data_IF_073975080315
#
_entry.id   IF_073975080315
#
_cell.length_a   1.000
_cell.length_b   1.000
_cell.length_c   1.000
_cell.angle_alpha   90.00
_cell.angle_beta   90.00
_cell.angle_gamma   90.00
#
_symmetry.space_group_name_H-M   'P 1'
#
loop_
_entity.id
_entity.type
_entity.pdbx_description
1 polymer ?
#
# COMPACT_ATOMS: atom_id res chain seq x y z
N UNK A 1 -76.85 -48.11 -6.65
CA UNK A 1 -76.13 -48.10 -5.15
C UNK A 1 -74.99 -47.29 -5.43
N UNK A 2 -74.39 -46.69 -4.47
CA UNK A 2 -73.25 -45.57 -4.11
C UNK A 2 -72.34 -44.90 -5.68
N UNK A 3 -72.27 -43.94 -5.86
CA UNK A 3 -70.87 -42.90 -5.95
C UNK A 3 -69.62 -43.20 -6.53
N UNK A 4 -69.18 -42.37 -7.73
CA UNK A 4 -68.11 -41.68 -7.44
C UNK A 4 -66.55 -42.13 -8.06
N UNK A 5 -65.87 -41.25 -8.79
CA UNK A 5 -65.35 -41.66 -10.05
C UNK A 5 -64.14 -42.05 -9.31
N UNK A 6 -62.90 -43.02 -9.92
CA UNK A 6 -61.62 -43.55 -9.58
C UNK A 6 -60.66 -42.37 -10.85
N UNK A 7 -60.11 -41.60 -9.78
CA UNK A 7 -58.62 -40.58 -10.68
C UNK A 7 -57.89 -42.28 -9.67
N UNK A 8 -56.86 -41.82 -10.31
CA UNK A 8 -55.86 -42.41 -9.87
C UNK A 8 -54.40 -41.50 -10.99
N UNK A 9 -53.96 -40.22 -10.85
CA UNK A 9 -52.90 -40.03 -9.19
C UNK A 9 -51.51 -40.04 -10.24
N UNK A 10 -51.23 -38.71 -11.17
CA UNK A 10 -49.46 -38.32 -11.52
C UNK A 10 -49.26 -38.12 -10.25
N UNK A 11 -48.06 -38.45 -9.69
CA UNK A 11 -47.22 -38.51 -8.38
C UNK A 11 -46.55 -37.19 -8.74
N UNK A 12 -46.88 -36.82 -7.41
CA UNK A 12 -46.28 -35.19 -7.47
C UNK A 12 -45.15 -35.46 -6.54
N UNK A 13 -43.49 -35.45 -7.21
CA UNK A 13 -42.16 -35.55 -6.68
C UNK A 13 -42.13 -34.53 -6.19
N UNK A 14 -42.71 -33.19 -5.45
CA UNK A 14 -42.10 -31.71 -4.34
C UNK A 14 -40.59 -31.97 -4.23
N UNK A 15 -39.43 -31.89 -4.88
CA UNK A 15 -38.75 -31.21 -4.36
C UNK A 15 -38.42 -30.01 -4.25
N UNK A 16 -39.07 -29.53 -2.87
CA UNK A 16 -38.51 -28.58 -2.45
C UNK A 16 -37.31 -27.97 -2.73
N UNK A 17 -36.12 -27.07 -3.31
CA UNK A 17 -34.93 -26.87 -3.84
C UNK A 17 -35.18 -25.47 -2.55
N UNK A 18 -35.26 -24.92 -1.94
CA UNK A 18 -35.36 -24.00 -0.90
C UNK A 18 -33.99 -24.26 -0.92
N UNK A 19 -32.71 -23.73 -1.16
CA UNK A 19 -31.23 -23.48 -0.80
C UNK A 19 -30.77 -21.99 -1.25
N UNK A 20 -31.31 -20.93 0.06
CA UNK A 20 -30.16 -19.85 -0.06
C UNK A 20 -29.59 -19.10 -0.76
N UNK A 21 -30.48 -18.26 -1.71
CA UNK A 21 -29.36 -16.56 -1.94
C UNK A 21 -28.53 -16.43 -0.73
N UNK A 22 -27.28 -17.13 -0.88
CA UNK A 22 -26.05 -16.15 -0.16
C UNK A 22 -25.91 -15.47 -0.96
N UNK A 23 -26.48 -14.19 -0.41
CA UNK A 23 -25.72 -12.80 -0.27
C UNK A 23 -24.47 -12.67 -0.01
N UNK A 24 -23.72 -12.97 -1.28
CA UNK A 24 -22.52 -12.97 -1.10
C UNK A 24 -22.15 -11.26 -0.70
N UNK A 25 -22.40 -10.94 0.48
CA UNK A 25 -21.45 -9.68 1.07
C UNK A 25 -20.14 -9.83 1.35
N UNK A 26 -19.58 -9.74 0.19
CA UNK A 26 -18.08 -9.54 0.23
C UNK A 26 -17.77 -8.76 2.01
N UNK A 27 -16.60 -9.18 3.11
CA UNK A 27 -16.85 -8.28 3.65
C UNK A 27 -15.88 -7.16 3.24
N UNK A 28 -16.35 -6.22 3.08
CA UNK A 28 -15.74 -4.69 2.78
C UNK A 28 -14.75 -4.31 4.25
N UNK A 29 -13.82 -5.60 4.11
CA UNK A 29 -12.84 -5.78 5.33
C UNK A 29 -11.50 -4.63 5.03
N UNK A 30 -11.81 -3.51 5.54
CA UNK A 30 -10.40 -2.59 5.36
C UNK A 30 -10.54 -1.19 4.55
N UNK A 31 -11.79 -0.75 4.12
CA UNK A 31 -11.58 0.85 3.43
C UNK A 31 -11.05 1.06 4.46
N UNK A 32 -10.13 1.44 5.19
CA UNK A 32 -9.46 2.44 6.67
C UNK A 32 -9.88 4.01 6.02
N UNK A 33 -10.60 4.49 6.93
CA UNK A 33 -10.43 6.16 7.26
C UNK A 33 -10.89 6.69 6.01
N UNK A 34 -10.18 6.74 4.78
CA UNK A 34 -9.85 7.95 3.35
C UNK A 34 -11.17 8.72 3.45
N UNK A 35 -11.18 9.68 2.66
CA UNK A 35 -12.40 10.35 2.61
C UNK A 35 -12.64 10.07 1.57
N UNK A 36 -14.01 10.41 1.05
CA UNK A 36 -14.53 10.13 -0.47
C UNK A 36 -14.99 11.01 -1.45
N UNK A 37 -13.64 11.34 -2.12
CA UNK A 37 -14.05 13.37 -2.36
C UNK A 37 -14.18 12.54 -4.15
N UNK A 38 -15.19 13.41 -4.49
CA UNK A 38 -16.05 13.40 -5.79
C UNK A 38 -16.27 14.45 -6.70
N UNK A 39 -16.35 14.84 -7.78
CA UNK A 39 -17.16 15.74 -8.70
C UNK A 39 -17.97 17.01 -7.39
N UNK A 40 -17.87 18.35 -7.54
CA UNK A 40 -17.80 19.22 -6.87
C UNK A 40 -17.60 19.39 -5.89
N UNK A 41 -16.54 18.52 -4.94
CA UNK A 41 -15.80 18.95 -3.95
C UNK A 41 -14.71 19.86 -4.33
N UNK A 42 -14.07 21.17 -3.13
CA UNK A 42 -13.00 21.62 -3.53
C UNK A 42 -12.18 21.74 -2.52
N UNK A 43 -10.95 22.65 -2.47
CA UNK A 43 -9.94 22.69 -1.64
C UNK A 43 -8.61 21.59 -1.84
N UNK A 44 -7.81 22.09 -0.71
CA UNK A 44 -6.79 21.58 -0.48
C UNK A 44 -6.88 19.79 -0.62
N UNK A 45 -7.92 19.23 -0.30
CA UNK A 45 -7.38 17.65 -0.81
C UNK A 45 -7.88 17.29 -2.20
N UNK A 46 -8.79 18.39 -2.70
CA UNK A 46 -8.55 18.70 -4.75
C UNK A 46 -7.47 18.44 -5.09
N UNK A 47 -7.18 19.73 -4.44
CA UNK A 47 -5.28 19.90 -5.40
C UNK A 47 -4.45 18.70 -5.01
N UNK A 48 -4.46 17.98 -3.62
CA UNK A 48 -3.61 16.94 -3.28
C UNK A 48 -3.63 16.01 -4.25
N UNK A 49 -5.24 15.76 -4.65
CA UNK A 49 -5.52 14.51 -6.02
C UNK A 49 -5.22 15.07 -7.15
N UNK A 50 -5.12 16.08 -8.07
CA UNK A 50 -4.75 16.35 -9.11
C UNK A 50 -3.28 16.84 -9.17
N UNK A 51 -2.57 17.06 -7.93
CA UNK A 51 -1.11 16.73 -8.06
C UNK A 51 -0.70 15.27 -7.99
N UNK A 52 -1.20 14.47 -7.14
CA UNK A 52 -1.16 13.08 -7.03
C UNK A 52 -1.17 12.50 -8.69
N UNK A 53 -2.62 12.75 -9.28
CA UNK A 53 -2.96 12.15 -10.67
C UNK A 53 -1.83 12.98 -11.64
N UNK A 54 -1.15 13.89 -11.90
CA UNK A 54 -0.29 14.45 -12.56
C UNK A 54 0.98 13.33 -12.21
N UNK A 55 1.24 12.81 -10.63
CA UNK A 55 2.34 12.48 -10.64
C UNK A 55 2.15 10.81 -11.48
N UNK A 56 1.23 10.39 -11.71
CA UNK A 56 0.34 8.78 -11.67
C UNK A 56 0.49 9.21 -13.70
N UNK A 57 0.90 10.49 -14.22
CA UNK A 57 0.96 10.43 -15.86
C UNK A 57 -0.37 10.67 -15.95
N UNK A 58 -1.38 11.40 -15.39
CA UNK A 58 -3.00 11.74 -15.49
C UNK A 58 -2.79 13.21 -15.44
N UNK A 59 -2.46 14.30 -16.37
CA UNK A 59 -1.90 15.23 -16.36
C UNK A 59 -3.03 16.35 -16.01
N UNK A 60 -3.53 16.91 -14.91
CA UNK A 60 -4.65 18.30 -14.58
C UNK A 60 -4.18 19.11 -14.38
N UNK A 61 -4.88 20.61 -14.33
CA UNK A 61 -4.79 20.97 -13.40
C UNK A 61 -5.34 21.26 -12.10
N UNK A 62 -4.57 22.08 -11.32
CA UNK A 62 -4.24 22.03 -9.53
C UNK A 62 -5.20 23.17 -9.17
N UNK A 63 -6.17 23.25 -9.62
CA UNK A 63 -6.84 24.41 -9.33
C UNK A 63 -8.07 24.05 -7.57
N UNK A 64 -7.83 22.72 -7.39
CA UNK A 64 -8.37 22.70 -6.01
C UNK A 64 -10.38 22.59 -6.57
N UNK A 65 -10.57 22.50 -7.33
CA UNK A 65 -11.80 21.95 -7.76
C UNK A 65 -12.11 20.58 -8.79
N UNK A 66 -13.11 19.89 -7.96
CA UNK A 66 -13.15 18.25 -8.76
C UNK A 66 -14.14 18.38 -9.69
N UNK A 67 -13.98 19.29 -10.62
CA UNK A 67 -14.61 19.46 -12.00
C UNK A 67 -14.79 18.05 -12.81
N UNK A 68 -15.16 18.49 -14.09
CA UNK A 68 -15.19 17.24 -15.08
C UNK A 68 -13.69 16.66 -15.55
N UNK A 69 -12.94 17.74 -15.46
CA UNK A 69 -11.39 17.61 -16.24
C UNK A 69 -11.35 16.36 -15.17
N UNK A 70 -11.19 16.60 -13.72
CA UNK A 70 -10.77 16.30 -12.70
C UNK A 70 -11.44 14.77 -12.27
N UNK A 71 -12.70 14.70 -12.62
CA UNK A 71 -13.64 13.32 -12.67
C UNK A 71 -12.90 12.26 -14.13
N UNK A 72 -13.09 12.87 -15.01
CA UNK A 72 -12.32 11.82 -16.51
C UNK A 72 -11.01 11.39 -15.66
N UNK A 73 -10.28 12.39 -15.22
CA UNK A 73 -8.65 11.52 -15.06
C UNK A 73 -8.62 10.55 -13.91
N UNK A 74 -9.69 11.09 -12.54
CA UNK A 74 -10.04 9.73 -11.60
C UNK A 74 -10.15 8.90 -12.23
N UNK A 75 -11.46 8.27 -13.46
CA UNK A 75 -11.72 7.55 -14.00
C UNK A 75 -10.52 6.54 -14.91
N UNK A 76 -10.29 7.65 -15.79
CA UNK A 76 -8.87 6.94 -16.63
C UNK A 76 -7.89 6.38 -15.79
N UNK A 77 -7.60 6.90 -14.47
CA UNK A 77 -6.24 6.39 -13.54
C UNK A 77 -7.21 5.40 -12.88
N UNK A 78 -8.20 5.11 -12.34
CA UNK A 78 -9.12 3.84 -11.73
C UNK A 78 -9.20 2.68 -13.10
N UNK A 79 -9.29 2.68 -14.38
CA UNK A 79 -9.25 2.02 -15.17
C UNK A 79 -8.27 1.87 -15.72
N UNK A 80 -6.69 2.72 -15.44
CA UNK A 80 -5.49 2.15 -15.72
C UNK A 80 -5.01 1.53 -14.19
N UNK A 81 -5.93 0.93 -13.59
CA UNK A 81 -5.04 0.69 -12.08
C UNK A 81 -5.98 -0.65 -11.68
N UNK A 82 -6.86 -1.20 -13.01
CA UNK A 82 -7.68 -1.98 -12.66
C UNK A 82 -8.78 -1.61 -11.42
N UNK A 83 -9.41 -0.69 -11.23
CA UNK A 83 -9.92 -0.47 -10.31
C UNK A 83 -11.32 -0.92 -10.72
N UNK A 84 -12.08 -1.14 -9.89
CA UNK A 84 -13.78 -1.55 -10.16
C UNK A 84 -14.87 -1.18 -8.78
N UNK A 85 -16.03 -0.48 -8.90
CA UNK A 85 -16.29 0.14 -10.27
C UNK A 85 -15.68 1.20 -10.41
N UNK A 86 -15.43 2.11 -11.59
CA UNK A 86 -14.76 3.13 -12.53
C UNK A 86 -16.22 3.95 -12.67
N UNK A 87 -16.00 4.59 -11.20
CA UNK A 87 -17.14 5.55 -10.98
C UNK A 87 -16.32 7.61 -10.53
N UNK A 88 -15.41 7.39 -10.60
CA UNK A 88 -14.37 8.66 -10.59
C UNK A 88 -14.63 9.30 -8.94
N UNK A 89 -15.18 8.35 -8.25
CA UNK A 89 -14.85 8.41 -6.77
C UNK A 89 -13.60 7.76 -6.69
N UNK A 90 -12.73 9.14 -5.92
CA UNK A 90 -11.64 9.11 -4.91
C UNK A 90 -11.77 8.54 -3.69
N UNK A 91 -12.15 7.46 -3.73
CA UNK A 91 -12.44 6.38 -2.41
C UNK A 91 -11.21 5.35 -1.95
N UNK A 92 -11.12 4.82 -0.73
CA UNK A 92 -10.20 3.51 -0.11
C UNK A 92 -9.04 2.85 -0.80
N UNK A 93 -9.78 2.70 -1.56
CA UNK A 93 -9.35 1.56 -2.93
C UNK A 93 -8.42 2.72 -3.97
N UNK A 94 -8.86 3.81 -4.08
CA UNK A 94 -8.17 4.75 -5.15
C UNK A 94 -7.35 5.47 -4.72
N UNK A 95 -7.70 5.88 -3.21
CA UNK A 95 -6.59 6.23 -2.55
C UNK A 95 -5.06 6.20 -2.62
N UNK A 96 -5.46 4.64 -1.79
CA UNK A 96 -4.17 3.85 -1.61
C UNK A 96 -3.43 3.13 -2.99
N UNK A 97 -4.02 3.30 -3.95
CA UNK A 97 -2.78 3.22 -5.25
C UNK A 97 -2.37 4.71 -5.83
N UNK A 98 -3.17 5.81 -5.53
CA UNK A 98 -3.11 7.26 -6.13
C UNK A 98 -1.68 7.35 -5.26
N UNK A 99 -2.03 7.84 -3.73
CA UNK A 99 -0.78 7.85 -3.34
C UNK A 99 0.67 7.68 -3.36
N UNK A 100 1.52 8.51 -3.74
CA UNK A 100 3.32 8.11 -3.97
C UNK A 100 4.00 8.59 -2.43
N UNK A 101 5.23 7.57 -2.34
CA UNK A 101 5.62 8.13 -1.11
C UNK A 101 6.89 9.00 -1.48
N UNK A 102 6.78 9.64 -0.65
CA UNK A 102 7.79 11.05 -1.02
C UNK A 102 8.48 10.93 0.36
N UNK A 103 10.03 11.41 0.46
CA UNK A 103 11.42 11.78 0.97
C UNK A 103 12.04 12.93 0.83
N UNK A 104 13.06 13.37 1.49
CA UNK A 104 13.94 14.26 1.10
C UNK A 104 14.90 13.76 -0.26
N UNK A 105 15.33 14.69 -0.75
CA UNK A 105 15.34 14.77 -2.34
C UNK A 105 14.92 14.54 -3.35
N UNK A 106 13.60 13.57 -3.20
CA UNK A 106 12.16 13.81 -3.98
C UNK A 106 11.89 15.26 -4.58
N UNK A 107 11.47 15.13 -5.90
CA UNK A 107 10.80 16.08 -6.67
C UNK A 107 9.22 16.00 -6.98
N UNK A 108 8.90 16.96 -7.68
CA UNK A 108 7.76 17.11 -8.43
C UNK A 108 6.51 16.82 -8.50
N UNK A 109 5.49 16.53 -8.72
CA UNK A 109 4.13 16.98 -8.78
C UNK A 109 3.62 16.16 -6.71
N UNK A 110 4.03 15.24 -6.77
CA UNK A 110 3.95 14.27 -5.11
C UNK A 110 4.46 14.91 -4.36
N UNK A 111 5.58 15.86 -4.00
CA UNK A 111 5.82 16.73 -3.44
C UNK A 111 5.43 17.83 -3.05
N UNK A 112 4.36 18.50 -4.26
CA UNK A 112 3.60 19.62 -4.32
C UNK A 112 2.30 19.15 -3.42
N UNK A 113 1.70 17.98 -3.64
CA UNK A 113 0.85 17.53 -2.85
C UNK A 113 1.44 17.45 -1.55
N UNK A 114 1.97 17.06 -1.01
CA UNK A 114 2.66 16.67 0.56
C UNK A 114 2.83 18.42 0.75
N UNK A 115 3.62 19.46 0.23
CA UNK A 115 3.47 20.73 0.67
C UNK A 115 2.31 21.18 0.61
N UNK A 116 1.17 20.96 0.24
CA UNK A 116 -0.12 21.28 0.12
C UNK A 116 -0.69 20.76 1.02
N UNK A 117 -0.83 19.44 1.63
CA UNK A 117 -1.11 19.31 2.75
C UNK A 117 -0.28 19.67 4.09
N UNK A 118 0.87 19.76 4.22
CA UNK A 118 1.09 20.18 5.73
C UNK A 118 1.02 21.81 5.57
N UNK A 119 0.71 22.68 4.10
CA UNK A 119 0.07 23.99 4.79
C UNK A 119 -0.72 23.88 5.55
N UNK A 120 -2.00 22.82 4.91
CA UNK A 120 -3.15 22.88 5.80
C UNK A 120 -2.94 22.92 7.27
N UNK A 121 -1.73 21.96 7.64
CA UNK A 121 -1.45 21.89 9.01
C UNK A 121 -1.04 23.41 9.71
N UNK A 122 -0.93 24.90 8.69
CA UNK A 122 0.34 25.44 9.36
C UNK A 122 1.51 25.34 9.36
N UNK A 123 2.14 24.72 8.26
CA UNK A 123 3.83 24.65 8.11
C UNK A 123 4.30 25.51 8.03
N UNK A 124 3.54 26.23 6.63
CA UNK A 124 4.27 27.34 5.68
C UNK A 124 5.35 27.62 4.88
N UNK A 125 5.09 26.01 4.24
CA UNK A 125 6.21 25.69 3.01
C UNK A 125 5.87 26.38 2.05
N UNK A 126 6.95 26.35 0.81
CA UNK A 126 6.50 26.66 -0.70
C UNK A 126 6.05 25.74 -1.37
N UNK A 127 5.16 25.82 -2.44
CA UNK A 127 4.68 24.34 -2.57
C UNK A 127 5.62 24.33 -4.04
N UNK A 128 6.87 24.24 -3.91
CA UNK A 128 7.95 24.56 -5.33
C UNK A 128 7.72 22.63 -6.05
N UNK A 129 7.37 21.92 -5.22
CA UNK A 129 7.49 20.49 -5.80
C UNK A 129 9.07 20.13 -5.21
N UNK A 130 10.02 20.98 -4.45
CA UNK A 130 11.28 20.01 -4.00
C UNK A 130 11.46 19.52 -2.36
N UNK A 131 11.37 18.33 -2.41
CA UNK A 131 11.70 18.00 -0.76
C UNK A 131 13.10 18.44 -0.56
N UNK A 132 13.48 19.32 0.19
CA UNK A 132 14.63 19.68 0.62
C UNK A 132 14.45 19.46 2.16
N UNK A 133 15.38 20.16 2.83
CA UNK A 133 15.54 20.40 3.93
C UNK A 133 14.47 20.77 5.22
N UNK A 134 14.31 21.90 4.50
CA UNK A 134 12.64 22.15 4.80
C UNK A 134 11.35 21.98 5.12
N UNK A 135 11.07 20.87 3.83
CA UNK A 135 10.12 20.10 3.70
C UNK A 135 10.24 18.43 4.66
N UNK A 136 11.45 18.04 4.97
CA UNK A 136 12.03 17.46 5.68
C UNK A 136 12.01 17.28 7.25
N UNK A 137 12.23 18.76 7.76
CA UNK A 137 12.09 18.58 9.04
C UNK A 137 10.31 19.13 9.84
N UNK A 138 9.50 20.15 8.75
CA UNK A 138 8.54 19.79 8.67
C UNK A 138 7.53 18.49 8.85
N UNK A 139 7.64 17.27 7.83
CA UNK A 139 6.93 16.31 7.68
C UNK A 139 7.55 15.50 9.36
N UNK A 140 8.45 15.35 9.71
CA UNK A 140 9.12 15.23 10.82
C UNK A 140 8.13 15.63 11.90
N UNK A 141 8.03 16.67 12.07
CA UNK A 141 7.64 17.62 12.84
C UNK A 141 5.72 17.30 13.01
N UNK A 142 5.10 16.73 11.64
CA UNK A 142 3.61 16.77 10.88
C UNK A 142 3.69 14.88 12.47
N UNK A 143 4.61 14.33 11.72
CA UNK A 143 4.48 12.93 12.44
C UNK A 143 4.66 13.09 13.48
N UNK A 144 5.82 13.50 14.08
CA UNK A 144 5.60 13.43 15.75
C UNK A 144 4.24 14.30 16.29
N UNK A 145 3.82 15.53 15.91
CA UNK A 145 2.31 15.55 16.20
C UNK A 145 1.26 14.61 15.83
N UNK A 146 1.22 13.68 15.31
CA UNK A 146 0.23 12.70 15.11
C UNK A 146 0.49 11.38 15.43
N UNK A 147 1.55 11.15 16.44
CA UNK A 147 2.22 10.26 16.88
C UNK A 147 2.55 8.92 15.96
N UNK A 148 3.22 9.68 14.51
CA UNK A 148 3.58 9.19 13.96
C UNK A 148 4.93 8.89 14.06
N UNK A 149 6.20 7.83 14.27
CA UNK A 149 7.60 7.28 13.37
C UNK A 149 8.00 8.87 12.51
N UNK A 150 8.77 9.64 13.06
CA UNK A 150 9.45 11.41 12.99
C UNK A 150 10.53 10.50 11.43
N UNK A 151 10.34 9.76 10.54
CA UNK A 151 11.23 9.24 10.12
C UNK A 151 11.63 10.31 8.58
N UNK A 152 10.53 11.15 8.57
CA UNK A 152 10.86 12.22 7.17
C UNK A 152 10.28 11.97 5.74
N UNK A 153 9.43 10.75 5.82
CA UNK A 153 8.73 9.93 4.82
C UNK A 153 7.31 9.90 4.85
N UNK A 154 6.88 10.26 4.19
CA UNK A 154 5.17 10.83 3.56
C UNK A 154 5.03 9.30 2.74
N UNK A 155 4.63 8.41 3.51
CA UNK A 155 4.16 6.76 3.27
C UNK A 155 2.60 7.04 3.43
N UNK A 156 1.87 5.56 3.95
CA UNK A 156 0.62 5.30 3.61
C UNK A 156 -0.22 5.95 4.68
N UNK A 157 0.59 5.93 6.10
CA UNK A 157 0.20 6.29 7.02
C UNK A 157 -0.17 7.85 7.51
N UNK A 158 1.35 8.60 6.71
CA UNK A 158 1.55 9.65 7.05
C UNK A 158 0.53 10.74 6.10
N UNK A 159 -0.01 9.81 4.65
CA UNK A 159 -0.58 10.12 3.78
C UNK A 159 -1.93 10.41 4.58
N UNK A 160 -2.28 9.28 5.14
CA UNK A 160 -3.83 9.32 5.59
C UNK A 160 -3.76 10.30 6.55
N UNK A 161 -2.93 10.28 7.85
CA UNK A 161 -2.72 11.28 8.84
C UNK A 161 -3.13 12.73 8.34
N UNK A 162 -2.05 12.79 6.92
CA UNK A 162 -2.31 14.46 5.91
C UNK A 162 -3.84 14.79 5.88
N UNK A 163 -4.28 13.62 4.91
CA UNK A 163 -5.22 13.88 4.45
C UNK A 163 -6.95 14.11 5.02
N UNK A 164 -6.75 12.85 6.26
CA UNK A 164 -7.78 12.77 6.87
C UNK A 164 -7.86 13.53 8.55
N UNK A 165 -6.50 13.89 8.80
CA UNK A 165 -6.14 14.98 9.95
C UNK A 165 -6.39 13.76 10.95
N UNK A 166 -6.30 12.60 11.04
CA UNK A 166 -5.95 11.73 11.96
C UNK A 166 -5.00 11.65 13.16
N UNK A 167 -5.28 11.89 14.32
CA UNK A 167 -3.74 11.22 15.19
C UNK A 167 -3.99 10.24 14.76
N UNK A 168 -2.82 9.00 14.79
CA UNK A 168 -2.45 7.56 15.06
C UNK A 168 -3.51 7.03 16.03
N UNK A 169 -4.64 6.85 15.29
CA UNK A 169 -5.74 6.06 16.37
C UNK A 169 -5.45 4.97 16.39
N UNK A 170 -5.25 4.41 17.74
CA UNK A 170 -5.21 3.36 18.31
C UNK A 170 -6.82 2.69 18.67
N UNK A 171 -7.18 2.65 17.05
CA UNK A 171 -8.21 1.74 17.15
C UNK A 171 -8.28 0.23 17.18
N UNK A 172 -7.64 -0.34 18.02
CA UNK A 172 -6.91 -1.56 17.80
C UNK A 172 -5.22 -1.87 17.15
N UNK A 173 -4.20 -0.86 17.95
CA UNK A 173 -3.12 -1.36 17.93
C UNK A 173 -2.42 -2.22 16.85
N UNK A 174 -2.44 -0.81 15.76
CA UNK A 174 -1.00 -1.16 14.51
C UNK A 174 -0.22 -0.02 15.04
N UNK A 175 0.47 -0.76 15.65
CA UNK A 175 1.81 -0.24 15.70
C UNK A 175 1.89 0.36 14.14
N UNK A 176 2.79 1.17 13.84
CA UNK A 176 3.81 1.65 12.66
C UNK A 176 4.72 0.77 12.48
N UNK A 177 5.59 -0.01 13.82
CA UNK A 177 6.52 -0.90 13.97
C UNK A 177 5.94 -1.96 14.57
N UNK A 178 5.90 -3.08 13.74
CA UNK A 178 5.97 -4.61 14.39
C UNK A 178 6.69 -5.12 15.49
N UNK A 179 6.22 -5.48 16.39
CA UNK A 179 6.74 -7.12 16.54
C UNK A 179 7.45 -8.70 15.56
N UNK A 180 8.05 -9.14 15.78
CA UNK A 180 8.26 -10.50 15.13
C UNK A 180 6.88 -11.25 14.74
N UNK A 181 6.14 -11.27 15.93
CA UNK A 181 4.89 -12.29 16.08
C UNK A 181 3.57 -11.38 15.12
N UNK A 182 3.85 -10.44 15.46
CA UNK A 182 2.44 -9.24 14.76
C UNK A 182 3.10 -9.52 12.75
N UNK A 183 4.05 -9.50 12.61
CA UNK A 183 4.62 -9.35 11.37
C UNK A 183 4.24 -10.83 10.96
N UNK A 184 4.87 -11.73 11.47
CA UNK A 184 4.69 -13.31 11.03
C UNK A 184 3.26 -13.19 11.53
N UNK A 185 2.82 -12.75 11.94
CA UNK A 185 0.98 -13.19 11.55
C UNK A 185 0.35 -12.32 10.17
N UNK A 186 0.61 -11.53 10.54
CA UNK A 186 0.34 -10.61 8.88
C UNK A 186 0.94 -11.77 7.85
N UNK A 187 1.90 -11.82 7.47
CA UNK A 187 2.34 -12.59 6.46
C UNK A 187 1.91 -13.91 6.65
N UNK A 188 1.60 -14.88 7.66
CA UNK A 188 0.91 -16.69 7.55
C UNK A 188 -0.41 -15.79 7.40
N UNK A 189 -0.73 -15.17 7.53
CA UNK A 189 -2.06 -14.68 7.03
C UNK A 189 -2.79 -14.26 5.86
N UNK A 190 -1.72 -14.12 5.20
CA UNK A 190 -1.52 -13.60 3.48
C UNK A 190 -0.94 -15.14 3.15
N UNK A 191 -0.39 -15.79 3.65
CA UNK A 191 0.52 -17.21 3.18
C UNK A 191 1.80 -17.24 2.30
N UNK A 192 2.61 -15.73 3.07
CA UNK A 192 3.36 -15.59 2.46
C UNK A 192 4.72 -16.13 4.04
N UNK A 193 5.34 -17.55 3.50
CA UNK A 193 6.05 -17.77 4.18
C UNK A 193 7.89 -17.40 4.28
N UNK A 194 8.29 -17.63 6.03
CA UNK A 194 9.81 -17.32 6.10
C UNK A 194 10.61 -18.34 6.42
N UNK A 195 11.80 -17.79 6.25
CA UNK A 195 12.78 -18.94 6.99
C UNK A 195 13.73 -18.38 7.42
N UNK A 196 14.64 -19.07 8.54
CA UNK A 196 15.52 -18.04 9.57
C UNK A 196 17.09 -19.08 9.60
N UNK A 197 17.97 -19.20 8.99
CA UNK A 197 19.33 -19.85 8.67
C UNK A 197 19.59 -20.21 10.30
N UNK A 198 19.65 -19.18 11.21
CA UNK A 198 19.91 -19.20 12.93
C UNK A 198 19.07 -19.92 13.08
N UNK A 199 17.72 -20.51 13.03
CA UNK A 199 16.23 -21.00 13.63
C UNK A 199 15.92 -20.01 14.71
N UNK A 200 15.89 -18.74 14.29
CA UNK A 200 15.63 -17.89 15.16
C UNK A 200 15.25 -16.82 15.01
N UNK A 201 14.34 -15.08 16.11
CA UNK A 201 13.83 -14.35 15.42
C UNK A 201 15.04 -13.24 16.30
N UNK A 202 15.51 -13.22 16.42
CA UNK A 202 16.47 -12.31 17.36
C UNK A 202 17.06 -11.23 16.72
N UNK A 203 16.32 -10.14 16.71
CA UNK A 203 17.11 -8.94 15.30
C UNK A 203 18.56 -8.70 15.75
N UNK A 204 19.37 -9.11 16.94
CA UNK A 204 20.48 -8.39 17.41
C UNK A 204 21.48 -9.87 16.94
N UNK A 205 21.09 -10.26 15.93
CA UNK A 205 22.15 -11.75 15.32
C UNK A 205 21.67 -11.96 14.02
N UNK A 206 22.93 -11.98 13.04
CA UNK A 206 22.93 -12.10 11.52
C UNK A 206 22.24 -12.79 11.39
N UNK A 207 21.79 -13.96 11.70
CA UNK A 207 21.72 -15.46 11.38
C UNK A 207 20.30 -15.81 11.50
N UNK A 208 19.48 -14.69 12.01
CA UNK A 208 18.26 -14.69 12.69
C UNK A 208 17.56 -14.47 10.85
N UNK A 209 16.44 -14.75 11.34
CA UNK A 209 15.22 -13.93 10.27
C UNK A 209 14.30 -13.15 11.38
N UNK A 210 14.09 -11.79 11.69
CA UNK A 210 13.68 -11.28 12.32
C UNK A 210 12.55 -9.93 11.78
N UNK A 211 11.42 -10.08 12.46
CA UNK A 211 10.65 -8.84 12.04
C UNK A 211 10.52 -8.00 12.97
N UNK A 212 10.60 -7.96 13.82
CA UNK A 212 11.17 -7.23 15.14
C UNK A 212 12.00 -5.93 14.93
N UNK A 213 10.85 -4.66 14.96
CA UNK A 213 11.28 -3.33 14.28
C UNK A 213 10.63 -3.31 12.80
N UNK A 214 9.60 -3.90 12.26
CA UNK A 214 9.63 -4.14 10.27
C UNK A 214 8.65 -3.16 10.60
N UNK A 215 8.10 -2.55 9.80
CA UNK A 215 7.47 -1.26 9.56
C UNK A 215 6.03 -2.53 9.05
N UNK A 216 4.81 -1.62 9.20
CA UNK A 216 3.74 -2.36 8.81
C UNK A 216 3.35 -2.22 7.60
N UNK A 217 3.57 -0.91 7.17
CA UNK A 217 4.10 -0.55 5.50
C UNK A 217 4.18 -1.30 4.89
N UNK A 218 5.89 -2.07 5.42
CA UNK A 218 6.42 -2.92 4.76
C UNK A 218 5.97 -4.55 4.76
N UNK A 219 5.22 -4.15 5.74
CA UNK A 219 4.69 -5.88 5.80
C UNK A 219 3.74 -5.86 4.92
N UNK A 220 2.99 -5.16 4.89
CA UNK A 220 1.52 -4.52 4.04
C UNK A 220 2.07 -4.91 2.19
N UNK A 221 3.27 -4.20 2.21
CA UNK A 221 3.54 -4.17 0.70
C UNK A 221 4.27 -5.24 0.32
N UNK A 222 4.49 -6.44 1.26
CA UNK A 222 4.85 -8.06 1.13
C UNK A 222 3.71 -8.71 0.78
N UNK A 223 2.51 -8.28 1.66
CA UNK A 223 1.24 -8.71 1.33
C UNK A 223 0.78 -8.39 -0.27
N UNK A 224 1.07 -7.03 -0.44
CA UNK A 224 0.70 -6.79 -1.94
C UNK A 224 1.54 -7.12 -2.84
N UNK A 225 3.01 -7.61 -2.79
CA UNK A 225 3.16 -8.09 -3.65
C UNK A 225 3.20 -9.47 -3.86
N UNK A 226 2.51 -10.37 -2.82
CA UNK A 226 2.02 -11.47 -2.65
C UNK A 226 0.57 -11.72 -3.56
N UNK A 227 -0.06 -10.64 -3.49
CA UNK A 227 -1.53 -11.01 -3.79
C UNK A 227 -1.32 -10.94 -5.67
N UNK A 228 -0.20 -9.45 -5.77
CA UNK A 228 -0.47 -9.27 -7.25
C UNK A 228 0.31 -9.83 -8.22
N UNK A 229 1.45 -10.76 -7.51
CA UNK A 229 2.45 -11.86 -8.26
C UNK A 229 1.61 -13.04 -8.31
N UNK A 230 0.64 -13.34 -7.47
CA UNK A 230 0.17 -14.50 -7.55
C UNK A 230 1.37 -15.68 -7.22
N UNK A 231 2.32 -15.19 -6.93
CA UNK A 231 3.86 -16.34 -6.27
C UNK A 231 3.69 -16.61 -4.83
N UNK A 232 4.21 -17.86 -4.77
CA UNK A 232 4.75 -18.28 -3.49
C UNK A 232 6.16 -17.38 -3.20
N UNK A 233 5.85 -16.62 -2.03
CA UNK A 233 6.70 -16.17 -1.48
C UNK A 233 7.43 -16.78 -0.13
N UNK A 234 8.63 -16.36 0.19
CA UNK A 234 9.57 -17.29 1.09
C UNK A 234 10.25 -15.71 1.51
N UNK A 235 10.24 -15.27 2.98
CA UNK A 235 10.87 -14.22 3.67
C UNK A 235 12.45 -15.05 4.03
N UNK A 236 13.61 -14.89 3.40
CA UNK A 236 14.81 -15.34 4.02
C UNK A 236 15.37 -14.56 4.64
N UNK A 237 15.23 -12.96 4.73
CA UNK A 237 15.92 -11.91 5.60
C UNK A 237 15.02 -10.94 6.13
N UNK A 238 14.86 -10.19 7.18
CA UNK A 238 13.97 -9.09 7.95
C UNK A 238 14.68 -8.38 8.25
N UNK A 239 14.61 -7.45 9.53
CA UNK A 239 15.02 -6.45 9.76
C UNK A 239 16.71 -6.45 10.82
N UNK A 240 17.42 -7.73 10.80
CA UNK A 240 18.74 -7.97 11.26
C UNK A 240 19.87 -7.30 11.66
N UNK A 241 20.25 -7.33 12.64
CA UNK A 241 22.02 -6.54 12.55
C UNK A 241 23.07 -6.97 11.65
N UNK A 242 22.81 -6.85 10.55
CA UNK A 242 24.42 -7.29 9.51
C UNK A 242 24.60 -5.89 8.21
N UNK A 243 23.66 -5.38 8.15
CA UNK A 243 23.18 -4.70 6.72
C UNK A 243 22.48 -2.89 6.98
N UNK A 244 23.15 -1.99 6.41
CA UNK A 244 22.35 -0.76 6.49
C UNK A 244 22.53 0.22 7.80
N UNK A 245 23.43 0.77 7.54
CA UNK A 245 23.26 2.22 7.98
C UNK A 245 22.45 3.24 6.31
N UNK A 246 21.70 4.01 7.17
CA UNK A 246 20.69 5.44 5.90
C UNK A 246 19.15 4.60 6.38
N UNK A 247 18.31 5.79 5.93
CA UNK A 247 17.24 5.36 6.46
C UNK A 247 16.10 4.38 5.89
N UNK A 248 16.48 3.98 4.65
CA UNK A 248 16.11 2.90 3.31
C UNK A 248 16.73 1.54 3.67
N UNK A 249 16.82 0.88 5.07
CA UNK A 249 17.84 -0.18 5.80
C UNK A 249 16.42 -1.26 6.24
N UNK A 250 17.32 -2.80 6.19
CA UNK A 250 16.83 -3.70 6.93
C UNK A 250 17.01 -3.12 8.67
N UNK A 251 17.54 -2.72 9.15
CA UNK A 251 17.33 -2.15 10.11
C UNK A 251 16.00 -0.91 10.39
N UNK A 252 15.75 0.09 10.34
CA UNK A 252 14.62 0.68 9.71
C UNK A 252 13.13 0.25 9.46
N UNK A 253 13.48 -1.11 9.20
CA UNK A 253 12.20 -2.16 9.00
C UNK A 253 11.64 -1.52 7.64
N UNK A 254 12.76 -1.23 6.57
CA UNK A 254 11.90 -0.84 5.33
C UNK A 254 11.93 -2.13 4.24
N UNK A 255 13.09 -3.12 4.77
CA UNK A 255 13.63 -3.88 3.40
C UNK A 255 13.32 -5.18 3.96
N UNK A 256 12.95 -6.22 2.91
CA UNK A 256 12.81 -7.81 3.38
C UNK A 256 13.53 -8.32 2.11
N UNK A 257 14.10 -9.41 2.57
CA UNK A 257 14.85 -10.27 1.43
C UNK A 257 13.80 -11.53 0.97
N UNK A 258 13.30 -11.85 -0.20
CA UNK A 258 12.58 -12.89 -0.71
C UNK A 258 13.88 -14.36 -1.31
N UNK A 259 13.53 -15.03 -1.19
CA UNK A 259 13.99 -16.37 -1.46
C UNK A 259 13.49 -16.10 -3.25
N UNK A 260 14.52 -16.16 -4.45
CA UNK A 260 14.66 -16.00 -5.60
C UNK A 260 13.98 -16.99 -6.37
N UNK A 261 12.51 -17.61 -6.13
CA UNK A 261 11.93 -17.80 -7.12
C UNK A 261 11.79 -17.88 -8.55
N UNK A 262 11.40 -18.58 -9.34
CA UNK A 262 10.97 -18.30 -11.12
C UNK A 262 9.94 -17.50 -10.95
N UNK A 263 9.24 -18.14 -10.35
CA UNK A 263 7.24 -16.80 -10.68
C UNK A 263 7.62 -15.52 -9.94
N UNK A 264 8.44 -15.35 -9.05
CA UNK A 264 8.49 -14.05 -8.36
C UNK A 264 9.35 -13.25 -9.21
N UNK A 265 10.72 -13.68 -9.58
CA UNK A 265 11.79 -13.39 -10.63
C UNK A 265 11.10 -13.02 -11.91
N UNK A 266 10.70 -14.01 -12.71
CA UNK A 266 9.91 -13.41 -13.83
C UNK A 266 8.56 -12.21 -13.48
N UNK A 267 7.67 -12.40 -12.39
CA UNK A 267 7.08 -11.47 -12.18
C UNK A 267 7.41 -10.12 -12.09
N UNK A 268 8.68 -9.93 -11.18
CA UNK A 268 9.10 -8.58 -10.96
C UNK A 268 10.07 -8.03 -12.33
N UNK A 269 10.67 -8.82 -13.08
CA UNK A 269 11.22 -8.61 -14.38
C UNK A 269 10.39 -7.86 -15.48
N UNK A 270 9.17 -8.82 -15.18
CA UNK A 270 8.51 -8.78 -16.75
C UNK A 270 7.40 -7.50 -16.34
N UNK A 271 7.31 -7.23 -14.85
CA UNK A 271 6.39 -6.21 -14.60
C UNK A 271 6.83 -4.97 -14.43
N UNK A 272 8.07 -4.86 -14.54
CA UNK A 272 8.71 -3.64 -13.58
C UNK A 272 9.56 -3.27 -14.43
N UNK A 273 9.81 -1.83 -14.62
CA UNK A 273 10.78 -1.59 -15.40
C UNK A 273 12.14 -1.19 -14.58
N UNK A 274 13.35 -2.13 -15.64
CA UNK A 274 14.63 -1.60 -15.17
C UNK A 274 15.34 -0.53 -14.61
N UNK A 275 15.67 0.10 -13.45
CA UNK A 275 16.15 1.32 -13.46
C UNK A 275 16.91 1.80 -13.36
N UNK A 276 17.78 0.60 -13.15
CA UNK A 276 18.96 0.87 -12.99
C UNK A 276 20.12 -0.30 -12.79
N UNK A 277 21.36 -0.29 -12.04
CA UNK A 277 22.34 -0.62 -11.59
C UNK A 277 22.62 -0.36 -9.76
N UNK A 278 22.69 -0.88 -8.66
CA UNK A 278 23.16 -0.46 -7.39
C UNK A 278 24.64 -0.91 -7.60
N UNK A 279 25.67 -0.26 -6.58
CA UNK A 279 27.23 0.03 -6.83
C UNK A 279 27.58 -1.81 -6.84
N UNK A 280 27.06 -2.30 -5.81
CA UNK A 280 27.68 -3.91 -5.56
C UNK A 280 27.07 -4.80 -7.29
N UNK A 281 26.55 -4.35 -8.25
CA UNK A 281 26.51 -4.91 -9.43
C UNK A 281 24.56 -5.15 -9.48
N UNK A 282 24.31 -5.53 -8.00
CA UNK A 282 22.68 -5.82 -8.09
C UNK A 282 21.54 -4.88 -9.06
N UNK A 283 20.94 -5.96 -10.40
CA UNK A 283 19.59 -5.60 -10.53
C UNK A 283 18.73 -4.48 -10.43
N UNK A 284 18.32 -3.36 -10.40
CA UNK A 284 17.60 -2.31 -10.13
C UNK A 284 15.82 -2.22 -10.69
N UNK A 285 14.76 -2.63 -10.41
CA UNK A 285 13.65 -2.66 -10.73
C UNK A 285 12.78 -2.07 -9.98
N UNK A 286 12.17 -0.77 -10.61
CA UNK A 286 11.16 0.24 -9.57
C UNK A 286 9.69 -0.20 -9.94
N UNK A 287 8.38 -0.77 -9.23
CA UNK A 287 7.77 -0.59 -8.89
C UNK A 287 6.91 0.57 -9.50
N UNK A 288 5.72 1.19 -9.77
CA UNK A 288 4.85 2.13 -9.79
C UNK A 288 4.69 2.98 -8.39
N UNK A 289 4.94 2.07 -7.04
CA UNK A 289 4.14 2.18 -5.89
C UNK A 289 5.92 3.09 -5.41
N UNK A 290 7.26 2.88 -5.95
CA UNK A 290 8.43 3.51 -5.80
C UNK A 290 9.28 2.38 -5.17
N UNK A 291 8.22 1.55 -4.65
CA UNK A 291 9.15 0.08 -4.57
C UNK A 291 10.43 -0.64 -5.44
N UNK A 292 11.37 -0.61 -4.83
CA UNK A 292 12.32 -1.25 -5.37
C UNK A 292 13.03 -2.61 -5.19
N UNK A 293 13.17 -3.21 -5.87
CA UNK A 293 14.01 -4.64 -6.08
C UNK A 293 14.96 -5.01 -6.45
N UNK A 294 16.07 -4.97 -5.65
CA UNK A 294 17.15 -5.28 -6.01
C UNK A 294 18.01 -6.99 -6.15
N UNK A 295 18.50 -7.20 -7.79
CA UNK A 295 18.34 -8.66 -7.66
C UNK A 295 19.90 -8.96 -7.29
N UNK A 296 19.84 -9.43 -6.32
CA UNK A 296 21.22 -9.93 -5.59
C UNK A 296 21.37 -11.94 -6.03
N UNK A 297 22.81 -12.14 -5.79
CA UNK A 297 22.88 -13.73 -6.69
C UNK A 297 21.75 -14.82 -6.01
N UNK A 298 21.58 -14.45 -4.35
CA UNK A 298 21.05 -15.28 -3.45
C UNK A 298 19.57 -14.81 -3.01
N UNK A 299 19.38 -13.55 -3.22
CA UNK A 299 17.98 -13.16 -2.58
C UNK A 299 17.15 -12.39 -3.74
N UNK A 300 16.06 -11.73 -3.43
CA UNK A 300 15.36 -10.19 -3.93
C UNK A 300 16.00 -9.87 -2.67
N UNK A 301 16.64 -8.47 -2.79
CA UNK A 301 16.43 -6.97 -1.58
C UNK A 301 15.14 -6.48 -1.71
N UNK A 302 14.49 -6.23 -1.02
CA UNK A 302 12.80 -5.83 -1.51
C UNK A 302 12.74 -4.33 -0.74
N UNK A 303 13.12 -3.02 -0.98
CA UNK A 303 13.16 -2.11 -0.55
C UNK A 303 11.67 -1.24 -0.62
N UNK A 304 10.93 -0.96 0.69
CA UNK A 304 9.04 -0.67 0.47
C UNK A 304 9.24 0.54 0.76
N UNK A 305 8.96 1.55 -0.02
CA UNK A 305 9.21 3.09 0.46
C UNK A 305 7.91 3.24 0.11
N UNK A 306 6.45 2.34 -0.20
CA UNK A 306 5.03 2.50 0.42
C UNK A 306 4.93 3.21 1.54
#
# INVERSE_FOLDING_TARGET
MRRLPGMAAALFATLLAALVAGLLTAPAAQAADWPLVRKGATGAQVTTIQHLLTARGHSTGADGDFGDGTEAKVKAFQSANGLSPVDGIVGGDTWSRLIVTVGKGANGPAVKAAQVQLNRYGYGLAVDGDFGDGTDAKVKSFQSSKGLDADGIIGPDTWQALVTGSSGSNGGGTSTVLTHSQAAAIFNGAGIGWTSSGNCSNRNSTSCTSFDGLRRASADGAVALRRASNCALTITGGSETGHAGGTYSHWNGYKLDFSPTSCLSNYITGTFPRTGTRGDGAALYTAPSGNIYARESSHWDVTFLN
#
